data_IF_099521334512
#
_entry.id   IF_099521334512
#
_cell.length_a   1.000
_cell.length_b   1.000
_cell.length_c   1.000
_cell.angle_alpha   90.00
_cell.angle_beta   90.00
_cell.angle_gamma   90.00
#
_symmetry.space_group_name_H-M   'P 1'
#
loop_
_entity.id
_entity.type
_entity.pdbx_description
1 polymer ?
#
# COMPACT_ATOMS: atom_id res chain seq x y z
N UNK A 1 -11.09 -1.34 -1.70
CA UNK A 1 -10.18 0.32 -1.93
C UNK A 1 -9.98 0.78 -3.24
N UNK A 2 -10.75 0.71 -4.36
CA UNK A 2 -10.55 1.03 -5.23
C UNK A 2 -11.82 1.51 -5.99
N UNK A 3 -12.35 2.73 -5.22
CA UNK A 3 -13.51 3.46 -5.39
C UNK A 3 -13.21 4.55 -6.10
N UNK A 4 -11.77 4.93 -6.34
CA UNK A 4 -11.44 6.22 -7.02
C UNK A 4 -11.47 6.67 -8.35
N UNK A 5 -11.16 5.16 -9.42
CA UNK A 5 -11.07 5.34 -10.13
C UNK A 5 -12.78 4.77 -11.18
N UNK A 6 -13.34 4.47 -10.17
CA UNK A 6 -14.65 4.07 -11.09
C UNK A 6 -15.81 5.13 -10.69
N UNK A 7 -16.60 5.44 -11.02
CA UNK A 7 -17.54 6.90 -10.66
C UNK A 7 -18.63 5.93 -9.93
N UNK A 8 -19.16 6.28 -8.93
CA UNK A 8 -20.02 6.18 -7.59
C UNK A 8 -21.45 5.97 -8.57
N UNK A 9 -21.82 4.85 -9.13
CA UNK A 9 -23.22 4.67 -9.74
C UNK A 9 -24.06 4.53 -8.64
N UNK A 10 -25.71 4.64 -8.85
CA UNK A 10 -26.53 4.17 -8.20
C UNK A 10 -26.91 3.25 -7.74
N UNK A 11 -26.17 2.13 -8.01
CA UNK A 11 -25.74 0.55 -7.66
C UNK A 11 -24.05 0.15 -7.32
N UNK A 12 -23.82 0.14 -6.17
CA UNK A 12 -22.47 -0.47 -6.20
C UNK A 12 -22.10 -2.08 -7.36
N UNK A 13 -22.79 -2.75 -6.80
CA UNK A 13 -22.73 -3.83 -7.25
C UNK A 13 -23.28 -3.82 -8.95
N UNK A 14 -23.76 -3.75 -9.56
CA UNK A 14 -23.41 -2.98 -11.24
C UNK A 14 -22.77 -2.32 -11.59
N UNK A 15 -22.04 -1.59 -10.61
CA UNK A 15 -20.90 -0.72 -10.96
C UNK A 15 -19.49 -2.12 -10.92
N UNK A 16 -19.38 -3.07 -9.95
CA UNK A 16 -18.35 -3.85 -9.68
C UNK A 16 -18.94 -4.65 -10.89
N UNK A 17 -19.87 -4.95 -11.25
CA UNK A 17 -19.71 -5.68 -12.41
C UNK A 17 -19.68 -5.26 -13.62
N UNK A 18 -19.95 -3.81 -14.31
CA UNK A 18 -19.81 -2.84 -15.37
C UNK A 18 -17.69 -2.78 -15.43
N UNK A 19 -17.28 -2.80 -13.95
CA UNK A 19 -15.94 -1.94 -14.24
C UNK A 19 -15.21 -3.41 -14.13
N UNK A 20 -15.57 -4.40 -14.10
CA UNK A 20 -14.77 -5.44 -13.44
C UNK A 20 -13.34 -5.57 -13.84
N UNK A 21 -12.96 -5.84 -15.44
CA UNK A 21 -11.89 -5.55 -15.57
C UNK A 21 -11.21 -4.50 -15.20
N UNK A 22 -11.31 -3.45 -14.98
CA UNK A 22 -10.34 -2.38 -14.49
C UNK A 22 -10.34 -2.38 -12.83
N UNK A 23 -11.10 -3.03 -12.20
CA UNK A 23 -10.60 -3.39 -11.02
C UNK A 23 -10.20 -4.56 -10.73
N UNK A 24 -10.22 -5.57 -11.27
CA UNK A 24 -9.44 -6.62 -11.08
C UNK A 24 -7.69 -6.37 -11.43
N UNK A 25 -7.87 -5.61 -12.62
CA UNK A 25 -6.73 -5.30 -13.01
C UNK A 25 -6.05 -4.12 -11.70
N UNK A 26 -6.64 -3.03 -11.35
CA UNK A 26 -5.80 -2.29 -10.05
C UNK A 26 -6.14 -3.76 -9.07
N UNK A 27 -6.29 -4.58 -8.64
CA UNK A 27 -6.15 -5.71 -7.75
C UNK A 27 -5.30 -6.27 -8.09
N UNK A 28 -4.42 -6.86 -9.00
CA UNK A 28 -3.24 -7.71 -9.42
C UNK A 28 -2.18 -6.61 -8.92
N UNK A 29 -2.41 -5.59 -9.48
CA UNK A 29 -1.60 -4.56 -9.37
C UNK A 29 -0.92 -4.60 -8.17
N UNK A 30 -1.63 -3.93 -7.17
CA UNK A 30 -1.91 -3.44 -5.62
C UNK A 30 -0.94 -5.11 -5.08
N UNK A 31 -1.95 -6.35 -5.22
CA UNK A 31 -1.01 -7.74 -4.77
C UNK A 31 0.21 -7.52 -5.28
N UNK A 32 0.92 -7.61 -6.62
CA UNK A 32 2.59 -7.38 -6.57
C UNK A 32 2.98 -6.69 -6.31
N UNK A 33 2.01 -5.15 -6.16
CA UNK A 33 2.99 -4.38 -5.69
C UNK A 33 3.29 -4.59 -3.84
N UNK A 34 2.11 -5.35 -2.65
CA UNK A 34 2.78 -6.05 -1.54
C UNK A 34 3.41 -6.89 -2.00
N UNK A 35 4.09 -7.68 -2.58
CA UNK A 35 4.81 -8.85 -2.89
C UNK A 35 6.46 -8.28 -2.76
N UNK A 36 6.45 -7.16 -3.97
CA UNK A 36 7.35 -6.24 -3.97
C UNK A 36 7.66 -5.55 -2.77
N UNK A 37 6.46 -4.97 -1.91
CA UNK A 37 6.82 -4.18 -0.65
C UNK A 37 7.71 -4.98 0.56
N UNK A 38 7.26 -5.90 0.71
CA UNK A 38 8.06 -7.57 1.41
C UNK A 38 9.16 -7.60 1.15
N UNK A 39 9.89 -7.81 0.01
CA UNK A 39 11.02 -7.33 -0.52
C UNK A 39 12.24 -6.11 -0.60
N UNK A 40 11.65 -5.01 0.14
CA UNK A 40 11.63 -3.94 -0.45
C UNK A 40 11.83 -3.03 1.19
N UNK A 41 10.87 -3.63 2.00
CA UNK A 41 11.60 -3.04 3.55
C UNK A 41 12.84 -3.80 4.13
N UNK A 42 13.28 -4.56 4.07
CA UNK A 42 14.65 -4.80 4.54
C UNK A 42 15.82 -4.08 4.00
N UNK A 43 15.89 -4.34 2.33
CA UNK A 43 16.43 -3.69 1.56
C UNK A 43 16.75 -2.46 1.61
N UNK A 44 15.49 -1.48 1.79
CA UNK A 44 15.64 0.02 2.35
C UNK A 44 16.01 0.08 3.58
N UNK A 45 15.67 -0.71 4.79
CA UNK A 45 16.01 -0.24 6.04
C UNK A 45 17.61 -0.47 5.91
N UNK A 46 17.99 -1.91 5.91
CA UNK A 46 19.66 -1.78 5.24
C UNK A 46 20.35 -1.14 5.17
N UNK A 47 19.76 -0.37 3.69
CA UNK A 47 20.36 1.02 3.16
C UNK A 47 20.96 2.22 4.11
N UNK A 48 19.49 2.29 4.68
CA UNK A 48 19.08 3.78 5.64
C UNK A 48 19.95 3.91 6.40
N UNK A 49 19.95 2.55 7.73
CA UNK A 49 20.40 2.29 9.27
C UNK A 49 20.87 0.83 9.11
N UNK A 50 22.05 1.28 9.86
CA UNK A 50 23.33 0.29 9.71
C UNK A 50 22.76 -0.26 11.03
N UNK A 51 22.32 0.04 12.37
CA UNK A 51 22.03 -0.43 13.52
C UNK A 51 20.84 0.14 13.93
N UNK A 52 19.15 -0.54 13.65
CA UNK A 52 18.26 0.24 13.81
C UNK A 52 18.17 0.31 15.17
N UNK A 53 17.46 0.97 15.55
CA UNK A 53 16.79 1.12 17.07
C UNK A 53 15.35 0.02 17.10
N UNK A 54 15.16 0.11 18.30
CA UNK A 54 13.81 -1.16 18.21
C UNK A 54 12.87 -0.79 17.64
N UNK A 55 12.53 0.88 17.95
CA UNK A 55 11.21 1.31 17.02
C UNK A 55 10.89 1.27 15.71
N UNK A 56 12.40 1.24 15.01
CA UNK A 56 12.87 1.05 13.23
C UNK A 56 12.61 -0.32 12.97
N UNK A 57 13.02 -1.44 13.95
CA UNK A 57 13.16 -3.14 13.45
C UNK A 57 11.36 -3.39 14.12
N UNK A 58 10.58 -2.73 14.94
CA UNK A 58 9.55 -2.58 15.09
C UNK A 58 8.37 -2.55 13.89
N UNK A 59 8.76 -0.85 13.49
CA UNK A 59 8.17 -0.60 12.39
C UNK A 59 8.23 -1.46 11.19
N UNK A 60 10.21 -2.04 10.98
CA UNK A 60 10.10 -2.31 9.83
C UNK A 60 9.44 -4.20 9.55
N UNK A 61 8.92 -4.86 10.56
CA UNK A 61 7.76 -5.50 10.90
C UNK A 61 7.05 -5.65 10.48
N UNK A 62 6.03 -4.88 10.83
CA UNK A 62 5.18 -4.37 11.08
C UNK A 62 4.58 -4.13 9.10
N UNK A 63 5.28 -3.08 8.79
CA UNK A 63 5.05 -2.63 7.35
C UNK A 63 5.37 -4.18 6.15
N UNK A 64 6.44 -5.26 7.20
CA UNK A 64 6.49 -6.20 5.99
C UNK A 64 5.23 -7.53 6.16
N UNK A 65 4.72 -7.36 7.60
CA UNK A 65 3.07 -7.83 7.61
C UNK A 65 2.12 -7.17 6.62
N UNK A 66 2.09 -5.56 6.60
CA UNK A 66 1.04 -4.52 6.30
C UNK A 66 1.24 -5.27 4.75
N UNK A 67 2.80 -4.93 3.98
CA UNK A 67 2.70 -5.46 3.08
C UNK A 67 2.25 -6.89 1.79
N UNK A 68 2.57 -7.78 2.65
CA UNK A 68 1.94 -8.85 3.11
C UNK A 68 0.29 -9.27 3.19
N UNK A 69 -0.66 -8.67 4.19
CA UNK A 69 -1.56 -8.42 3.88
C UNK A 69 -2.73 -7.54 2.80
N UNK A 70 -1.86 -6.34 2.62
CA UNK A 70 -2.00 -5.97 1.14
C UNK A 70 -2.07 -6.74 0.00
N UNK A 71 -1.48 -7.59 0.09
CA UNK A 71 -1.05 -8.45 -0.94
C UNK A 71 -2.37 -9.98 -1.05
N UNK A 72 -2.27 -10.29 0.01
CA UNK A 72 -3.72 -11.22 0.52
C UNK A 72 -4.74 -10.69 0.28
N UNK A 73 -5.27 -9.51 0.89
CA UNK A 73 -6.70 -8.76 0.36
C UNK A 73 -6.68 -8.27 -1.05
N UNK A 74 -5.50 -8.03 -1.66
CA UNK A 74 -5.98 -8.16 -2.95
C UNK A 74 -6.21 -9.10 -4.05
N UNK A 75 -5.38 -10.19 -3.58
CA UNK A 75 -5.80 -11.66 -4.37
C UNK A 75 -7.27 -12.05 -4.15
N UNK A 76 -7.16 -11.92 -2.39
CA UNK A 76 -8.57 -12.24 -2.38
C UNK A 76 -10.11 -11.39 -3.41
N UNK A 77 -9.82 -10.15 -3.09
CA UNK A 77 -10.78 -9.37 -3.83
C UNK A 77 -10.69 -9.75 -5.41
N UNK A 78 -9.66 -10.06 -6.15
CA UNK A 78 -9.81 -10.29 -7.35
C UNK A 78 -10.34 -11.55 -7.60
N UNK A 79 -10.38 -12.60 -7.20
CA UNK A 79 -11.07 -13.78 -6.74
C UNK A 79 -12.62 -14.04 -6.62
N UNK A 80 -13.18 -12.82 -5.22
CA UNK A 80 -14.39 -13.08 -4.80
C UNK A 80 -14.96 -11.86 -5.73
N UNK A 81 -14.48 -10.92 -5.75
CA UNK A 81 -15.11 -9.72 -6.32
C UNK A 81 -16.20 -10.04 -7.67
N UNK A 82 -15.96 -10.85 -8.56
CA UNK A 82 -16.42 -11.13 -9.65
C UNK A 82 -17.34 -12.15 -9.52
N UNK A 83 -17.17 -12.98 -8.66
CA UNK A 83 -18.74 -14.42 -8.53
C UNK A 83 -19.35 -13.76 -7.40
N UNK A 84 -19.18 -12.93 -6.06
CA UNK A 84 -20.08 -12.42 -5.37
C UNK A 84 -20.76 -11.27 -6.58
N UNK A 85 -20.17 -10.53 -7.45
CA UNK A 85 -21.29 -9.75 -8.02
C UNK A 85 -21.74 -10.28 -9.45
N UNK A 86 -21.11 -11.16 -9.72
CA UNK A 86 -22.16 -11.92 -10.79
C UNK A 86 -23.92 -12.36 -9.61
N UNK A 87 -23.41 -13.27 -9.06
CA UNK A 87 -24.27 -14.05 -8.34
C UNK A 87 -25.42 -13.01 -7.46
N UNK A 88 -25.00 -12.03 -6.90
CA UNK A 88 -25.71 -11.01 -6.89
C UNK A 88 -26.79 -10.41 -7.54
N UNK A 89 -26.10 -10.46 -8.76
CA UNK A 89 -27.38 -9.59 -10.06
C UNK A 89 -28.01 -10.34 -10.65
N UNK A 90 -27.69 -12.11 -10.26
CA UNK A 90 -28.33 -12.91 -11.03
C UNK A 90 -29.69 -13.67 -9.80
N UNK A 91 -29.08 -13.34 -8.55
CA UNK A 91 -30.16 -14.56 -7.66
C UNK A 91 -30.98 -13.27 -6.67
N UNK A 92 -30.59 -12.35 -6.49
CA UNK A 92 -31.64 -10.97 -6.09
C UNK A 92 -31.94 -10.95 -4.40
N UNK A 93 -32.26 -10.04 -3.94
CA UNK A 93 -32.95 -9.34 -2.63
C UNK A 93 -31.83 -10.42 -1.48
N UNK A 94 -31.97 -11.40 -0.98
CA UNK A 94 -31.51 -11.86 0.58
C UNK A 94 -30.01 -12.31 0.38
N UNK A 95 -29.66 -12.71 -0.73
CA UNK A 95 -28.52 -13.45 -0.99
C UNK A 95 -27.80 -12.17 -1.12
N UNK A 96 -28.00 -11.31 -1.50
CA UNK A 96 -27.10 -9.82 -2.55
C UNK A 96 -27.20 -9.00 -1.01
N UNK A 97 -27.78 -9.04 -0.19
CA UNK A 97 -27.72 -8.37 1.25
C UNK A 97 -26.53 -9.32 2.03
N UNK A 98 -26.55 -10.38 2.52
CA UNK A 98 -25.80 -11.22 3.08
C UNK A 98 -24.73 -10.85 2.41
N UNK A 99 -24.61 -10.69 1.16
CA UNK A 99 -22.87 -10.76 0.18
C UNK A 99 -22.08 -9.29 0.28
N UNK A 100 -23.60 -8.37 0.82
CA UNK A 100 -22.71 -7.02 0.87
C UNK A 100 -22.86 -6.83 2.56
N UNK A 101 -22.79 -7.26 3.36
CA UNK A 101 -22.86 -7.21 4.43
C UNK A 101 -21.71 -7.95 5.20
N UNK A 102 -21.00 -9.12 4.81
CA UNK A 102 -20.63 -10.20 4.75
C UNK A 102 -18.69 -9.40 4.19
N UNK A 103 -19.06 -8.81 2.81
CA UNK A 103 -18.25 -8.56 2.20
C UNK A 103 -16.89 -8.03 2.67
N UNK A 104 -16.83 -6.54 3.56
CA UNK A 104 -15.86 -6.06 4.03
C UNK A 104 -15.13 -6.87 4.84
N UNK A 105 -16.03 -7.35 5.83
CA UNK A 105 -15.46 -8.33 6.92
C UNK A 105 -15.01 -9.56 6.76
N UNK A 106 -15.80 -10.33 5.55
CA UNK A 106 -14.71 -11.07 4.67
C UNK A 106 -13.29 -11.36 4.20
N UNK A 107 -13.66 -9.83 3.29
CA UNK A 107 -11.88 -10.01 2.64
C UNK A 107 -11.13 -9.02 3.12
N UNK A 108 -11.34 -7.69 3.76
CA UNK A 108 -9.86 -7.12 4.51
C UNK A 108 -9.54 -7.70 5.62
N UNK A 109 -8.26 -8.36 5.57
CA UNK A 109 -8.06 -8.71 6.81
C UNK A 109 -7.55 -7.95 7.85
N UNK A 110 -7.44 -6.26 7.02
CA UNK A 110 -6.71 -5.16 7.87
C UNK A 110 -8.04 -4.07 8.22
N UNK A 111 -8.94 -4.18 8.52
CA UNK A 111 -9.98 -3.16 8.65
C UNK A 111 -9.34 -1.80 8.69
N UNK A 112 -10.51 -0.81 8.44
CA UNK A 112 -9.74 0.29 8.01
C UNK A 112 -8.20 0.74 7.40
N UNK A 113 -7.39 -0.27 7.42
CA UNK A 113 -5.89 -0.20 6.42
C UNK A 113 -4.85 0.09 7.66
N UNK A 114 -5.49 -0.49 8.71
CA UNK A 114 -4.55 -0.20 10.33
C UNK A 114 -3.25 -0.62 10.13
N UNK A 115 -3.23 -1.94 9.53
CA UNK A 115 -1.61 -2.28 9.16
C UNK A 115 -1.33 -2.69 7.88
N UNK A 116 -1.84 -2.76 6.84
CA UNK A 116 -1.86 -2.61 5.58
C UNK A 116 -1.18 -1.18 4.95
N UNK A 117 -1.95 0.02 5.16
CA UNK A 117 -1.67 1.25 4.78
C UNK A 117 -0.74 2.01 6.53
N UNK A 118 -1.25 1.53 7.28
CA UNK A 118 -1.16 2.27 8.49
C UNK A 118 0.41 1.86 9.28
N UNK A 119 1.12 0.65 9.27
CA UNK A 119 2.14 -0.20 9.03
C UNK A 119 2.90 0.25 8.21
N UNK A 120 2.60 0.75 7.11
CA UNK A 120 3.83 0.78 5.93
C UNK A 120 4.11 2.20 6.27
N UNK A 121 3.32 3.10 6.64
CA UNK A 121 3.20 4.40 6.71
C UNK A 121 4.29 5.31 7.86
N UNK A 122 3.68 4.27 8.73
CA UNK A 122 4.74 4.25 10.66
C UNK A 122 6.24 4.04 9.60
N UNK A 123 6.41 3.01 8.95
CA UNK A 123 7.74 2.52 8.66
C UNK A 123 8.55 3.30 7.72
N UNK A 124 7.68 4.04 6.61
CA UNK A 124 8.17 5.46 6.06
C UNK A 124 8.38 5.86 6.52
N UNK A 125 7.62 6.60 7.48
CA UNK A 125 8.00 7.79 8.23
C UNK A 125 9.32 7.49 9.12
N UNK A 126 9.55 6.22 9.68
CA UNK A 126 10.30 6.04 10.50
C UNK A 126 11.95 5.75 9.71
N UNK A 127 11.99 5.48 8.74
CA UNK A 127 13.30 5.37 7.74
C UNK A 127 13.75 7.04 7.22
N UNK A 128 12.25 7.77 7.08
CA UNK A 128 12.32 9.17 6.63
C UNK A 128 13.20 10.03 7.62
N UNK A 129 13.07 9.87 8.88
CA UNK A 129 13.12 10.42 10.06
C UNK A 129 14.75 10.21 10.47
N UNK A 130 15.04 9.61 10.46
CA UNK A 130 16.24 8.72 10.51
C UNK A 130 17.31 8.79 9.25
N UNK A 131 16.81 8.99 8.20
CA UNK A 131 17.59 9.47 6.56
C UNK A 131 17.72 11.13 7.00
N UNK A 132 16.64 11.89 7.45
CA UNK A 132 16.89 13.32 7.61
C UNK A 132 18.26 13.34 8.73
N UNK A 133 17.78 12.84 9.64
CA UNK A 133 18.51 13.19 11.15
C UNK A 133 20.46 12.81 10.56
N UNK A 134 20.28 11.98 10.09
CA UNK A 134 21.84 11.03 9.80
C UNK A 134 22.39 11.55 8.47
N UNK A 135 21.34 12.53 7.76
CA UNK A 135 21.87 13.03 6.42
C UNK A 135 22.51 11.79 5.28
N UNK A 136 21.91 10.91 5.34
CA UNK A 136 22.38 9.56 4.45
C UNK A 136 21.44 9.71 3.20
N UNK A 137 20.89 10.48 2.97
CA UNK A 137 20.18 10.04 1.71
C UNK A 137 20.23 12.17 1.57
N UNK A 138 19.76 12.64 0.32
CA UNK A 138 19.44 13.80 -0.47
C UNK A 138 18.39 14.12 0.32
N UNK A 139 18.33 15.30 1.11
CA UNK A 139 17.44 16.34 1.32
C UNK A 139 15.75 15.78 1.08
N UNK A 140 15.40 16.30 -0.48
CA UNK A 140 14.51 16.10 -1.31
C UNK A 140 13.67 14.71 -1.44
N UNK A 141 14.32 13.53 -0.62
CA UNK A 141 13.89 11.96 -0.91
C UNK A 141 13.12 11.92 0.56
N UNK A 142 14.19 12.27 1.65
CA UNK A 142 13.64 12.14 2.74
C UNK A 142 12.11 12.79 2.80
N UNK A 143 12.08 14.19 2.47
CA UNK A 143 10.66 14.92 2.58
C UNK A 143 9.51 14.32 1.76
N UNK A 144 10.03 13.67 0.25
CA UNK A 144 9.09 12.55 -0.09
C UNK A 144 8.31 11.59 0.46
N UNK A 145 9.45 11.15 1.25
CA UNK A 145 9.31 9.21 2.42
C UNK A 145 8.50 10.62 3.50
N UNK A 146 8.51 11.34 4.30
CA UNK A 146 7.35 11.90 4.78
C UNK A 146 6.84 12.26 4.43
N UNK A 147 6.34 13.10 3.41
CA UNK A 147 4.89 12.99 2.93
C UNK A 147 4.35 11.67 2.27
N UNK A 148 5.12 10.67 1.83
CA UNK A 148 4.34 9.75 1.45
C UNK A 148 4.20 8.48 2.62
N UNK A 149 4.71 8.74 4.06
CA UNK A 149 4.51 8.09 4.70
C UNK A 149 2.85 8.77 6.05
N UNK A 150 3.09 10.07 5.70
CA UNK A 150 1.79 11.27 6.00
C UNK A 150 0.33 10.61 5.31
N UNK A 151 0.52 10.62 4.08
CA UNK A 151 -0.50 10.33 3.00
C UNK A 151 -1.13 8.92 3.55
N UNK A 152 -0.38 7.81 3.92
CA UNK A 152 -0.80 7.07 4.74
C UNK A 152 -1.63 6.54 5.62
N UNK A 153 -1.25 7.48 6.91
CA UNK A 153 -1.69 7.81 8.08
C UNK A 153 -2.93 8.36 7.80
N UNK A 154 -2.95 9.30 6.89
CA UNK A 154 -4.05 10.02 7.08
C UNK A 154 -5.29 9.22 6.07
N UNK A 155 -4.85 8.39 5.27
CA UNK A 155 -5.77 7.70 4.50
C UNK A 155 -6.57 7.21 5.31
N UNK A 156 -5.61 5.99 6.11
CA UNK A 156 -6.18 5.40 7.84
C UNK A 156 -7.29 6.23 8.61
N UNK A 157 -6.81 7.20 9.06
CA UNK A 157 -7.32 8.19 9.60
C UNK A 157 -8.89 8.44 8.78
N UNK A 158 -8.39 8.94 7.93
CA UNK A 158 -9.69 8.91 6.76
C UNK A 158 -11.22 7.51 6.54
N UNK A 159 -10.66 6.79 6.94
CA UNK A 159 -11.38 5.58 6.38
C UNK A 159 -11.87 5.19 8.15
N UNK A 160 -10.94 5.18 9.39
CA UNK A 160 -11.42 5.26 10.82
C UNK A 160 -12.47 5.98 10.80
N UNK A 161 -12.92 7.01 10.18
CA UNK A 161 -13.64 8.63 10.69
C UNK A 161 -14.89 8.56 9.52
N UNK A 162 -14.74 7.48 8.36
CA UNK A 162 -16.03 7.46 7.03
C UNK A 162 -15.67 8.74 6.77
N UNK A 163 -14.36 9.06 6.64
CA UNK A 163 -14.41 11.04 5.66
C UNK A 163 -13.91 10.21 4.33
N UNK A 164 -14.59 10.55 3.26
CA UNK A 164 -13.93 10.20 2.37
C UNK A 164 -12.84 11.31 1.90
N UNK A 165 -13.04 12.55 2.16
CA UNK A 165 -11.90 13.75 1.64
C UNK A 165 -10.74 13.69 1.82
N UNK A 166 -10.28 13.06 3.09
CA UNK A 166 -8.91 12.68 3.75
C UNK A 166 -8.49 11.39 3.17
N UNK A 167 -9.71 10.51 2.58
CA UNK A 167 -8.91 8.88 1.95
C UNK A 167 -9.10 9.20 0.61
N UNK A 168 -9.48 10.30 -0.33
CA UNK A 168 -8.71 11.13 -1.43
C UNK A 168 -7.84 11.90 -1.16
N UNK A 169 -7.68 12.38 -0.62
CA UNK A 169 -6.33 13.18 -0.36
C UNK A 169 -5.28 12.42 0.10
N UNK A 170 -5.30 11.28 0.62
CA UNK A 170 -4.52 10.46 0.94
C UNK A 170 -4.07 9.54 -0.03
N UNK A 171 -5.43 8.56 -0.81
CA UNK A 171 -4.89 7.71 -1.58
C UNK A 171 -4.19 8.58 -3.14
N UNK A 172 -5.01 9.54 -3.33
CA UNK A 172 -5.20 10.13 -4.90
C UNK A 172 -3.50 10.63 -4.66
N UNK A 173 -3.82 11.73 -3.65
CA UNK A 173 -2.21 12.44 -4.04
C UNK A 173 -1.07 11.29 -3.29
N UNK A 174 -0.99 10.80 -2.73
CA UNK A 174 0.13 9.79 -1.86
C UNK A 174 0.14 8.92 -2.58
N UNK A 175 -0.80 7.65 -2.50
CA UNK A 175 -0.94 6.35 -2.60
C UNK A 175 -0.34 6.40 -4.11
N UNK A 176 -1.21 7.25 -5.13
CA UNK A 176 -0.96 7.09 -6.63
C UNK A 176 0.11 7.61 -6.92
N UNK A 177 0.72 8.62 -6.73
CA UNK A 177 1.99 9.44 -7.32
C UNK A 177 3.07 9.59 -6.24
N UNK A 178 3.45 10.09 -4.99
CA UNK A 178 4.36 9.98 -3.82
C UNK A 178 4.79 8.41 -3.82
N UNK A 179 3.98 7.91 -3.30
CA UNK A 179 4.47 6.28 -3.00
C UNK A 179 5.08 5.96 -3.88
N UNK A 180 4.91 6.09 -5.24
CA UNK A 180 5.22 5.26 -6.07
C UNK A 180 7.05 5.67 -6.51
N UNK A 181 6.77 7.07 -6.87
CA UNK A 181 7.85 7.95 -7.02
C UNK A 181 9.12 7.60 -5.70
N UNK A 182 9.00 7.38 -4.84
CA UNK A 182 9.75 7.61 -3.60
C UNK A 182 10.39 6.08 -3.98
N UNK A 183 9.50 5.05 -3.76
CA UNK A 183 10.32 3.67 -4.01
C UNK A 183 11.05 3.58 -5.34
N UNK A 184 10.66 4.23 -6.37
CA UNK A 184 11.42 4.06 -7.25
C UNK A 184 12.61 4.96 -7.00
N UNK A 185 13.00 5.66 -6.66
CA UNK A 185 13.89 6.63 -6.24
C UNK A 185 15.01 5.75 -5.18
N UNK A 186 14.53 4.84 -4.55
CA UNK A 186 15.09 4.15 -3.53
C UNK A 186 15.72 2.82 -3.99
N UNK A 187 14.81 2.03 -4.91
CA UNK A 187 15.58 1.83 -6.00
C UNK A 187 16.54 1.83 -6.77
N UNK A 188 16.32 2.81 -7.41
CA UNK A 188 17.78 3.54 -8.19
C UNK A 188 18.90 3.81 -7.36
N UNK A 189 18.71 4.35 -6.12
CA UNK A 189 19.60 4.48 -5.05
C UNK A 189 20.38 3.17 -4.74
N UNK A 190 19.63 2.27 -4.69
CA UNK A 190 20.03 0.50 -4.23
C UNK A 190 20.92 0.12 -5.86
N UNK A 191 20.79 0.10 -6.96
CA UNK A 191 21.44 -0.27 -7.54
C UNK A 191 22.63 0.54 -7.74
N UNK A 192 22.53 1.72 -7.48
CA UNK A 192 23.98 2.81 -7.58
C UNK A 192 24.95 2.16 -6.86
N UNK A 193 24.40 1.92 -5.23
CA UNK A 193 25.45 1.25 -4.18
C UNK A 193 25.81 0.12 -4.83
N UNK A 194 24.98 -0.59 -5.03
CA UNK A 194 25.80 -2.03 -5.81
C UNK A 194 26.53 -1.80 -6.64
N UNK A 195 26.52 -1.11 -7.64
CA UNK A 195 27.41 -0.73 -8.90
C UNK A 195 28.84 -0.21 -8.23
N UNK A 196 28.86 0.21 -7.13
CA UNK A 196 30.39 0.85 -6.71
C UNK A 196 31.20 -0.02 -5.96
N UNK A 197 30.27 -0.80 -5.14
CA UNK A 197 30.66 -2.24 -4.50
C UNK A 197 31.84 -3.49 -4.84
N UNK A 198 30.95 -3.84 -6.57
CA UNK A 198 31.57 -4.50 -7.45
C UNK A 198 32.87 -3.96 -8.27
N UNK A 199 32.97 -2.45 -7.89
CA UNK A 199 33.69 -1.84 -9.17
C UNK A 199 35.48 -2.12 -8.01
N UNK A 200 34.73 -2.13 -6.98
CA UNK A 200 36.34 -1.74 -5.45
C UNK A 200 37.11 -3.21 -5.60
N UNK A 201 35.88 -4.11 -5.74
CA UNK A 201 36.12 -5.96 -5.47
C UNK A 201 37.13 -6.68 -6.92
N UNK A 202 36.24 -5.78 -7.58
CA UNK A 202 37.57 -6.06 -8.90
C UNK A 202 38.94 -5.47 -9.40
N UNK A 203 39.19 -4.41 -8.81
CA UNK A 203 40.40 -3.82 -8.72
C UNK A 203 41.45 -4.25 -7.45
N UNK A 204 40.77 -4.74 -6.84
CA UNK A 204 42.11 -4.99 -5.43
C UNK A 204 42.42 -6.72 -5.97
#
# INVERSE_FOLDING_TARGET
MLFILVPVGANAVEDHHHYYTILNVGHFLLAFLGLCGIAAVPAITKHVVDEPSEFVSFSKMIATIGFALMSINNFRQSGLDHDLAHDAVTHGDDVLDAVIIGWAGLVELSPDGWIDFGGVGLWILSISYVALRNKTQTSKMNYLGFVSGTCLVITVIGNALSFQPLVVLGVGIGGLTVIPLWFILQGVKLQKVNKQSNVIDVTA
#
